data_IF_899745473791
#
_entry.id   IF_899745473791
#
_cell.length_a   1.000
_cell.length_b   1.000
_cell.length_c   1.000
_cell.angle_alpha   90.00
_cell.angle_beta   90.00
_cell.angle_gamma   90.00
#
_symmetry.space_group_name_H-M   'P 1'
#
loop_
_entity.id
_entity.type
_entity.pdbx_description
1 polymer ?
#
# COMPACT_ATOMS: atom_id res chain seq x y z
N UNK A 1 -6.16 -9.56 -2.94
CA UNK A 1 -7.56 -10.26 -2.20
C UNK A 1 -8.24 -10.17 -0.86
N UNK A 2 -6.96 -9.58 0.27
CA UNK A 2 -7.73 -8.84 1.43
C UNK A 2 -8.61 -8.09 1.43
N UNK A 3 -8.52 -6.80 0.77
CA UNK A 3 -8.67 -5.87 0.88
C UNK A 3 -11.06 -6.51 0.90
N UNK A 4 -11.24 -7.35 -0.41
CA UNK A 4 -12.61 -7.42 -0.74
C UNK A 4 -13.03 -8.64 -0.04
N UNK A 5 -12.36 -8.87 1.23
CA UNK A 5 -13.11 -9.73 2.04
C UNK A 5 -13.03 -9.13 3.69
N UNK A 6 -12.08 -7.80 3.64
CA UNK A 6 -12.33 -7.18 5.02
C UNK A 6 -13.25 -6.06 4.55
N UNK A 7 -13.48 -5.51 3.41
CA UNK A 7 -14.12 -4.23 2.90
C UNK A 7 -16.04 -4.45 3.50
N UNK A 8 -16.67 -5.33 3.29
CA UNK A 8 -17.78 -5.50 4.51
C UNK A 8 -18.00 -4.98 5.81
N UNK A 9 -16.82 -5.31 6.28
CA UNK A 9 -16.40 -5.03 7.81
C UNK A 9 -16.11 -3.29 8.01
N UNK A 10 -15.16 -2.91 7.04
CA UNK A 10 -14.64 -1.92 7.31
C UNK A 10 -16.30 -0.58 7.14
N UNK A 11 -16.83 -0.75 6.08
CA UNK A 11 -17.79 0.17 6.22
C UNK A 11 -19.32 0.28 7.11
N UNK A 12 -18.70 -0.98 8.00
CA UNK A 12 -19.67 -0.53 9.67
C UNK A 12 -19.08 -0.17 10.59
N UNK A 13 -17.38 0.78 10.35
CA UNK A 13 -16.95 1.58 10.73
C UNK A 13 -17.65 3.11 10.74
N UNK A 14 -17.86 4.09 11.52
CA UNK A 14 -18.06 5.42 11.62
C UNK A 14 -17.06 6.12 11.20
N UNK A 15 -15.43 5.51 10.94
CA UNK A 15 -14.44 6.20 10.31
C UNK A 15 -14.01 5.09 9.43
N UNK A 16 -13.94 4.70 8.51
CA UNK A 16 -13.61 3.07 7.94
C UNK A 16 -12.56 4.08 7.14
N UNK A 17 -11.03 3.44 7.21
CA UNK A 17 -10.15 3.57 6.76
C UNK A 17 -8.84 2.22 6.53
N UNK A 18 -8.12 2.00 5.39
CA UNK A 18 -7.05 0.61 4.68
C UNK A 18 -5.74 1.66 4.83
N UNK A 19 -5.03 1.17 5.95
CA UNK A 19 -3.48 1.44 5.53
C UNK A 19 -2.83 0.52 4.75
N UNK A 20 -1.77 0.96 4.01
CA UNK A 20 -1.24 -0.31 3.22
C UNK A 20 0.24 0.16 3.63
N UNK A 21 0.85 -0.83 4.10
CA UNK A 21 2.35 -0.74 4.10
C UNK A 21 3.31 -1.32 2.39
N UNK A 22 3.50 0.01 2.20
CA UNK A 22 4.81 0.36 0.67
C UNK A 22 6.36 0.30 1.12
N UNK A 23 6.83 1.04 -0.12
CA UNK A 23 8.10 0.97 0.24
C UNK A 23 8.72 2.27 -0.74
N UNK A 24 9.96 2.83 -0.32
CA UNK A 24 10.45 4.11 -2.00
C UNK A 24 10.80 3.24 -3.02
N UNK A 25 11.14 1.94 -2.79
CA UNK A 25 11.44 0.66 -3.64
C UNK A 25 9.56 0.69 -5.15
N UNK A 26 8.94 1.01 -4.77
CA UNK A 26 7.82 0.99 -5.14
C UNK A 26 7.77 2.14 -6.50
N UNK A 27 8.34 3.18 -6.43
CA UNK A 27 8.98 4.61 -7.09
C UNK A 27 8.85 4.19 -8.51
N UNK A 28 8.40 5.35 -8.92
CA UNK A 28 8.66 5.38 -10.87
C UNK A 28 9.28 6.60 -10.94
N UNK A 29 9.42 7.21 -10.34
CA UNK A 29 10.17 8.35 -10.64
C UNK A 29 11.52 8.63 -9.47
N UNK A 30 11.83 7.59 -8.91
CA UNK A 30 12.84 7.91 -8.08
C UNK A 30 13.82 6.38 -8.07
N UNK A 31 14.99 6.03 -8.56
CA UNK A 31 15.87 4.83 -8.70
C UNK A 31 16.49 4.78 -7.80
N UNK A 32 16.20 3.32 -6.81
CA UNK A 32 17.29 2.84 -5.77
C UNK A 32 18.41 2.70 -6.12
N UNK A 33 19.87 2.67 -5.60
CA UNK A 33 20.88 2.06 -5.71
C UNK A 33 21.40 0.81 -5.18
N UNK A 34 19.95 0.28 -5.50
CA UNK A 34 19.80 -1.49 -4.68
C UNK A 34 19.19 -2.49 -5.72
N UNK A 35 19.20 -3.63 -5.87
CA UNK A 35 18.60 -4.85 -6.36
C UNK A 35 17.16 -5.07 -6.21
N UNK A 36 16.17 -4.67 -6.09
CA UNK A 36 14.65 -5.06 -5.60
C UNK A 36 13.88 -5.19 -6.97
N UNK A 37 14.30 -5.70 -7.97
CA UNK A 37 13.54 -6.32 -9.17
C UNK A 37 11.81 -6.22 -9.16
N UNK A 38 12.06 -7.52 -8.46
CA UNK A 38 10.84 -8.32 -7.52
C UNK A 38 9.91 -7.44 -7.05
N UNK A 39 10.80 -6.88 -5.75
CA UNK A 39 10.01 -6.40 -4.59
C UNK A 39 9.86 -4.69 -4.67
N UNK A 40 10.16 -4.11 -5.55
CA UNK A 40 10.18 -2.94 -6.14
C UNK A 40 8.54 -2.82 -7.20
N UNK A 41 8.96 -3.50 -7.96
CA UNK A 41 7.67 -3.52 -8.81
C UNK A 41 6.66 -4.29 -8.13
N UNK A 42 6.33 -5.32 -7.22
CA UNK A 42 5.74 -6.07 -6.26
C UNK A 42 4.64 -4.45 -5.28
N UNK A 43 5.56 -3.51 -4.54
CA UNK A 43 5.10 -2.45 -3.92
C UNK A 43 4.83 -1.03 -4.88
N UNK A 44 5.10 -0.79 -6.69
CA UNK A 44 4.65 -0.46 -7.25
C UNK A 44 3.00 -0.92 -7.92
N UNK A 45 3.22 -2.10 -8.10
CA UNK A 45 1.59 -2.97 -8.21
C UNK A 45 1.03 -2.44 -6.71
N UNK A 46 1.29 -2.72 -5.61
CA UNK A 46 0.19 -2.59 -4.54
C UNK A 46 0.11 -0.69 -4.74
N UNK A 47 1.03 0.58 -4.52
CA UNK A 47 0.59 1.47 -5.07
C UNK A 47 -0.76 1.74 -5.67
N UNK A 48 -0.60 1.47 -6.78
CA UNK A 48 -1.57 1.48 -8.46
C UNK A 48 -2.80 0.52 -7.38
N UNK A 49 -2.94 -0.22 -6.80
CA UNK A 49 -3.83 -1.08 -5.94
C UNK A 49 -4.54 -0.25 -5.43
N UNK A 50 -3.84 0.61 -4.19
CA UNK A 50 -4.52 1.47 -3.23
C UNK A 50 -5.27 2.89 -3.88
N UNK A 51 -4.89 3.25 -4.80
CA UNK A 51 -4.65 4.66 -5.38
C UNK A 51 -6.28 3.94 -6.06
N UNK A 52 -6.02 2.66 -6.76
CA UNK A 52 -7.40 2.58 -7.30
C UNK A 52 -8.89 2.41 -6.30
N UNK A 53 -8.48 1.65 -5.15
CA UNK A 53 -9.41 1.25 -4.04
C UNK A 53 -9.80 2.81 -3.99
N UNK A 54 -9.43 3.99 -3.16
CA UNK A 54 -9.26 4.79 -2.85
C UNK A 54 -10.58 5.83 -3.91
N UNK A 55 -9.73 5.52 -4.81
CA UNK A 55 -11.13 6.13 -6.09
C UNK A 55 -12.25 5.39 -6.69
N UNK A 56 -12.16 3.98 -6.14
CA UNK A 56 -13.66 3.43 -6.03
C UNK A 56 -14.14 3.90 -4.71
N UNK A 57 -14.30 3.99 -3.96
CA UNK A 57 -14.43 3.93 -2.60
C UNK A 57 -13.93 5.23 -1.89
N UNK A 58 -14.72 5.94 -2.14
CA UNK A 58 -14.63 8.18 -1.47
C UNK A 58 -14.75 7.68 0.13
N UNK A 59 -15.85 7.01 0.52
CA UNK A 59 -16.13 7.04 1.66
C UNK A 59 -15.03 6.31 3.32
N UNK A 60 -13.70 5.74 2.11
CA UNK A 60 -12.74 5.03 2.60
C UNK A 60 -11.19 5.70 2.55
N UNK A 61 -10.83 5.89 4.02
CA UNK A 61 -9.68 6.68 4.20
C UNK A 61 -8.49 5.84 3.32
N UNK A 62 -8.18 5.49 2.32
CA UNK A 62 -6.73 4.61 2.03
C UNK A 62 -5.86 5.11 2.06
N UNK A 63 -4.69 4.66 2.82
CA UNK A 63 -3.21 5.08 2.20
C UNK A 63 -1.91 3.96 1.96
N UNK A 64 -1.01 4.63 1.41
CA UNK A 64 -0.07 3.86 1.30
C UNK A 64 1.03 4.69 1.81
N UNK A 65 1.98 3.60 3.03
CA UNK A 65 3.11 4.15 3.59
C UNK A 65 4.44 3.56 3.67
N UNK A 66 5.35 4.91 3.33
CA UNK A 66 6.56 3.61 2.93
C UNK A 66 7.34 4.08 4.83
N UNK A 67 7.85 3.31 5.37
CA UNK A 67 8.03 3.02 7.13
C UNK A 67 9.47 3.66 7.38
N UNK A 68 9.92 3.90 5.91
CA UNK A 68 11.90 4.01 5.93
C UNK A 68 12.18 2.66 6.08
N UNK A 69 13.88 2.73 6.45
CA UNK A 69 14.55 1.48 6.74
C UNK A 69 14.31 0.99 8.25
N UNK A 70 13.56 -0.48 8.47
CA UNK A 70 12.95 -0.60 10.00
C UNK A 70 13.84 -1.99 10.28
N UNK A 71 14.43 -1.56 11.66
CA UNK A 71 14.86 -3.11 11.67
C UNK A 71 14.49 -4.66 12.48
N UNK A 72 14.48 -4.92 11.73
CA UNK A 72 13.48 -6.14 11.22
C UNK A 72 14.39 -7.55 10.81
N UNK A 73 13.58 -8.58 11.06
CA UNK A 73 14.30 -9.91 10.24
C UNK A 73 14.41 -9.58 8.50
N UNK A 74 13.76 -8.60 7.89
CA UNK A 74 13.59 -8.14 6.39
C UNK A 74 14.74 -6.77 6.75
N UNK A 75 15.56 -6.92 7.38
CA UNK A 75 15.96 -5.32 7.42
C UNK A 75 15.51 -4.13 8.21
#
# INVERSE_FOLDING_TARGET
LIFQQVYPYLKKSDHPAAHFISSVAGSIGYELPFQVGAYGASKAALNYIVKKIGEQHPELVTSMLHPGMVETTMG
#
